data_IF_937903478381
#
_entry.id   IF_937903478381
#
_cell.length_a   1.000
_cell.length_b   1.000
_cell.length_c   1.000
_cell.angle_alpha   90.00
_cell.angle_beta   90.00
_cell.angle_gamma   90.00
#
_symmetry.space_group_name_H-M   'P 1'
#
loop_
_entity.id
_entity.type
_entity.pdbx_description
1 polymer ?
#
# COMPACT_ATOMS: atom_id res chain seq x y z
N UNK A 1 67.00 34.47 16.67
CA UNK A 1 67.19 33.22 17.88
C UNK A 1 65.95 32.66 17.92
N UNK A 2 65.57 30.98 17.78
CA UNK A 2 64.31 30.61 17.80
C UNK A 2 62.96 30.94 18.18
N UNK A 3 61.91 30.57 17.51
CA UNK A 3 61.30 29.48 17.17
C UNK A 3 60.98 28.44 18.38
N UNK A 4 59.73 27.52 19.07
CA UNK A 4 59.30 26.60 18.87
C UNK A 4 57.49 27.02 18.99
N UNK A 5 56.71 26.38 18.61
CA UNK A 5 55.74 25.58 17.77
C UNK A 5 55.69 24.43 18.97
N UNK A 6 54.35 24.22 19.40
CA UNK A 6 53.05 23.17 19.91
C UNK A 6 52.00 22.72 19.42
N UNK A 7 51.88 21.36 18.41
CA UNK A 7 50.52 21.66 17.89
C UNK A 7 49.86 20.06 18.67
N UNK A 8 48.56 19.95 18.05
CA UNK A 8 48.28 18.78 18.42
C UNK A 8 47.27 17.90 19.47
N UNK A 9 46.75 17.84 19.80
CA UNK A 9 45.35 16.83 18.51
C UNK A 9 43.60 16.90 19.20
N UNK A 10 42.72 17.44 18.58
CA UNK A 10 41.87 15.86 17.81
C UNK A 10 40.64 15.31 18.67
N UNK A 11 39.72 15.60 18.06
CA UNK A 11 38.55 14.84 18.12
C UNK A 11 37.31 14.73 19.26
N UNK A 12 36.36 14.52 18.44
CA UNK A 12 34.78 14.00 19.31
C UNK A 12 33.32 14.90 18.66
N UNK A 13 32.90 14.48 17.34
CA UNK A 13 31.96 13.86 17.33
C UNK A 13 30.77 14.24 17.37
N UNK A 14 29.71 14.46 16.20
CA UNK A 14 28.23 14.45 15.88
C UNK A 14 27.66 13.75 17.04
N UNK A 15 26.29 14.94 17.11
CA UNK A 15 25.00 14.91 17.88
C UNK A 15 24.33 15.26 16.47
N UNK A 16 23.60 14.03 15.42
CA UNK A 16 22.94 14.49 14.64
C UNK A 16 21.57 14.10 15.30
N UNK A 17 20.86 15.04 15.34
CA UNK A 17 19.25 15.07 15.71
C UNK A 17 18.08 13.30 15.51
N UNK A 18 17.99 12.80 16.17
CA UNK A 18 17.15 11.65 15.38
C UNK A 18 16.64 11.68 14.56
N UNK A 19 16.50 11.28 13.35
CA UNK A 19 15.49 11.47 12.74
C UNK A 19 14.63 10.69 12.86
N UNK A 20 13.62 11.48 13.19
CA UNK A 20 11.98 11.04 13.73
C UNK A 20 11.21 9.94 12.42
N UNK A 21 10.52 9.22 13.28
CA UNK A 21 9.68 8.12 12.60
C UNK A 21 9.09 8.83 11.65
N UNK A 22 9.09 9.43 10.70
CA UNK A 22 8.38 10.15 9.61
C UNK A 22 7.15 9.13 9.69
N UNK A 23 5.96 9.27 9.98
CA UNK A 23 5.11 8.71 9.19
C UNK A 23 4.55 9.63 8.08
N UNK A 24 4.82 8.70 6.69
CA UNK A 24 4.33 8.80 5.49
C UNK A 24 3.17 10.32 5.11
N UNK A 25 3.62 11.25 4.46
CA UNK A 25 2.57 12.57 4.00
C UNK A 25 1.38 10.82 3.62
N UNK A 26 0.04 11.88 4.40
CA UNK A 26 -0.98 10.79 4.05
C UNK A 26 -1.54 11.65 2.60
N UNK A 27 -2.40 10.73 1.89
CA UNK A 27 -3.08 11.40 0.91
C UNK A 27 -4.18 12.32 1.45
N UNK A 28 -4.69 13.50 1.01
CA UNK A 28 -5.77 13.99 1.38
C UNK A 28 -7.04 13.26 1.09
N UNK A 29 -7.52 13.73 2.31
CA UNK A 29 -8.85 12.72 2.89
C UNK A 29 -10.16 12.79 1.97
N UNK A 30 -10.33 13.32 0.85
CA UNK A 30 -11.15 13.40 0.06
C UNK A 30 -10.96 13.07 -1.86
N UNK A 31 -10.03 12.56 -2.06
CA UNK A 31 -9.36 12.45 -3.58
C UNK A 31 -10.48 11.21 -4.01
N UNK A 32 -11.41 11.54 -4.97
CA UNK A 32 -12.35 10.43 -5.90
C UNK A 32 -11.55 9.61 -6.32
N UNK A 33 -12.66 8.10 -6.10
CA UNK A 33 -11.87 7.08 -6.98
C UNK A 33 -12.30 7.57 -8.11
N UNK A 34 -10.69 7.26 -9.30
CA UNK A 34 -10.70 7.54 -10.54
C UNK A 34 -11.18 6.20 -11.11
N UNK A 35 -10.86 5.08 -10.81
CA UNK A 35 -11.39 4.08 -11.15
C UNK A 35 -12.30 3.29 -10.49
N UNK A 36 -13.77 2.66 -11.38
CA UNK A 36 -14.66 2.04 -10.67
C UNK A 36 -14.96 1.05 -12.11
N UNK A 37 -14.71 -0.39 -11.86
CA UNK A 37 -15.26 -1.34 -12.79
C UNK A 37 -16.45 -2.31 -12.14
N UNK A 38 -17.46 -2.94 -12.75
CA UNK A 38 -18.65 -3.64 -12.49
C UNK A 38 -18.51 -4.55 -13.77
N UNK A 39 -18.89 -6.11 -13.07
CA UNK A 39 -18.93 -7.13 -13.56
C UNK A 39 -19.61 -8.19 -12.35
N UNK A 40 -20.97 -8.60 -13.11
CA UNK A 40 -21.79 -9.60 -12.35
C UNK A 40 -22.26 -9.55 -11.33
N UNK A 41 -22.87 -8.26 -10.92
CA UNK A 41 -23.10 -7.73 -9.63
C UNK A 41 -22.06 -6.88 -8.80
N UNK A 42 -20.82 -7.31 -9.09
CA UNK A 42 -19.35 -6.75 -8.56
C UNK A 42 -19.05 -5.52 -8.75
N UNK A 43 -18.25 -4.77 -8.00
CA UNK A 43 -17.83 -3.42 -8.14
C UNK A 43 -16.72 -3.49 -7.39
N UNK A 44 -15.44 -3.15 -8.07
CA UNK A 44 -14.30 -2.97 -7.72
C UNK A 44 -14.19 -1.30 -7.99
N UNK A 45 -13.69 -0.44 -6.61
CA UNK A 45 -13.63 0.70 -6.75
C UNK A 45 -11.95 0.75 -6.42
N UNK A 46 -11.09 1.99 -7.15
CA UNK A 46 -9.50 1.99 -6.82
C UNK A 46 -9.41 3.67 -6.33
N UNK A 47 -8.37 3.63 -5.65
CA UNK A 47 -8.11 5.34 -5.69
C UNK A 47 -6.65 5.73 -7.09
N UNK A 48 -6.72 6.50 -7.43
CA UNK A 48 -5.71 6.89 -8.62
C UNK A 48 -4.68 6.63 -8.25
N UNK A 49 -4.36 7.89 -6.87
CA UNK A 49 -3.17 7.56 -5.83
C UNK A 49 -3.55 6.84 -4.75
N UNK A 50 -3.07 5.64 -4.78
CA UNK A 50 -3.40 4.72 -3.54
C UNK A 50 -2.86 4.88 -2.39
N UNK A 51 -2.83 4.76 -1.46
CA UNK A 51 -1.61 4.73 -0.28
C UNK A 51 -1.07 3.48 0.22
N UNK A 52 0.05 3.14 0.64
CA UNK A 52 0.59 2.49 1.06
C UNK A 52 1.62 2.53 2.46
N UNK A 53 0.78 2.17 3.24
CA UNK A 53 0.72 2.92 4.65
C UNK A 53 2.01 2.22 5.06
N UNK A 54 2.21 0.45 4.66
CA UNK A 54 3.15 -0.09 5.41
C UNK A 54 4.77 -0.05 4.20
N UNK A 55 5.51 -0.03 5.20
CA UNK A 55 7.02 -0.36 4.42
C UNK A 55 7.68 -1.64 5.03
N UNK A 56 7.05 -2.82 5.97
CA UNK A 56 7.21 -3.85 6.18
C UNK A 56 6.38 -4.94 6.25
N UNK A 57 6.80 -6.10 5.90
CA UNK A 57 5.80 -7.37 6.36
C UNK A 57 5.07 -7.13 7.68
N UNK A 58 6.07 -7.12 8.87
CA UNK A 58 6.10 -6.88 10.31
C UNK A 58 4.67 -6.10 11.26
N UNK A 59 4.75 -4.84 9.95
CA UNK A 59 3.78 -3.26 9.73
C UNK A 59 2.19 -4.20 10.01
N UNK A 60 2.29 -4.43 8.35
CA UNK A 60 1.43 -5.28 7.49
C UNK A 60 0.75 -5.96 8.73
N UNK A 61 1.18 -7.38 8.95
CA UNK A 61 0.98 -8.30 9.23
C UNK A 61 0.24 -8.16 11.27
N UNK A 62 0.82 -7.08 11.85
CA UNK A 62 0.37 -6.70 13.28
C UNK A 62 -0.11 -5.79 13.27
N UNK A 63 -1.29 -5.02 11.71
CA UNK A 63 -2.58 -4.59 11.97
C UNK A 63 -3.44 -4.93 11.38
N UNK A 64 -3.39 -6.14 10.59
CA UNK A 64 -4.33 -6.17 9.26
C UNK A 64 -5.25 -7.38 10.17
N UNK A 65 -4.70 -7.72 11.02
CA UNK A 65 -5.84 -8.70 12.04
C UNK A 65 -7.44 -8.03 12.42
N UNK A 66 -7.13 -6.57 12.83
CA UNK A 66 -8.33 -5.29 13.20
C UNK A 66 -8.91 -4.96 11.86
N UNK A 67 -9.97 -4.36 12.16
CA UNK A 67 -10.99 -3.58 11.13
C UNK A 67 -9.76 -2.28 10.42
N UNK A 68 -9.21 -1.70 9.67
CA UNK A 68 -7.98 -0.68 9.88
C UNK A 68 -9.01 0.33 8.97
N UNK A 69 -8.62 1.49 9.14
CA UNK A 69 -9.18 3.33 9.24
C UNK A 69 -9.52 3.44 7.09
N UNK A 70 -10.56 3.56 7.05
CA UNK A 70 -10.56 4.13 5.19
C UNK A 70 -9.56 4.90 4.88
N UNK A 71 -9.09 5.30 5.09
CA UNK A 71 -7.85 6.01 4.60
C UNK A 71 -6.72 4.88 4.47
N UNK A 72 -6.34 3.84 4.78
CA UNK A 72 -5.28 2.88 4.67
C UNK A 72 -5.67 1.82 3.33
N UNK A 73 -7.02 2.10 3.05
CA UNK A 73 -7.31 1.71 1.56
C UNK A 73 -6.96 1.86 0.64
N UNK A 74 -6.54 0.79 -0.56
CA UNK A 74 -5.97 1.83 -1.47
C UNK A 74 -7.25 1.07 -2.93
N UNK A 75 -8.22 0.08 -2.85
CA UNK A 75 -9.35 -0.52 -3.25
C UNK A 75 -10.16 -0.90 -2.04
N UNK A 76 -11.60 -1.03 -2.70
CA UNK A 76 -12.53 -2.24 -2.29
C UNK A 76 -13.23 -2.66 -3.37
N UNK A 77 -13.69 -4.42 -3.10
CA UNK A 77 -14.47 -5.28 -4.24
C UNK A 77 -15.60 -5.60 -3.19
N UNK A 78 -16.85 -4.82 -3.90
CA UNK A 78 -17.96 -5.23 -3.10
C UNK A 78 -18.53 -6.47 -3.64
N UNK A 79 -18.91 -7.19 -3.56
CA UNK A 79 -19.95 -8.21 -3.90
C UNK A 79 -21.57 -8.57 -3.73
N UNK A 80 -21.81 -9.31 -4.87
CA UNK A 80 -23.22 -9.18 -4.79
C UNK A 80 -23.67 -10.43 -4.25
N UNK A 81 -23.52 -11.46 -4.28
CA UNK A 81 -23.41 -12.90 -3.84
C UNK A 81 -22.32 -13.99 -3.96
N UNK A 82 -21.74 -14.36 -2.96
CA UNK A 82 -22.58 -14.04 -1.23
C UNK A 82 -21.69 -12.42 -1.03
N UNK A 83 -23.31 -11.95 -0.48
CA UNK A 83 -22.35 -10.71 -0.19
C UNK A 83 -21.80 -10.31 0.29
N UNK A 84 -20.48 -9.57 0.14
CA UNK A 84 -19.02 -9.90 0.84
C UNK A 84 -18.38 -8.39 0.65
N UNK A 85 -17.81 -7.46 1.39
CA UNK A 85 -16.67 -6.24 1.28
C UNK A 85 -15.94 -6.72 1.31
N UNK A 86 -14.70 -6.64 0.31
CA UNK A 86 -13.40 -6.91 0.70
C UNK A 86 -12.29 -5.74 0.49
N UNK A 87 -11.51 -5.08 1.33
CA UNK A 87 -10.84 -4.50 1.37
C UNK A 87 -9.47 -4.73 1.14
N UNK A 88 -8.45 -3.65 0.41
CA UNK A 88 -7.00 -3.97 -0.30
C UNK A 88 -6.50 -2.89 0.55
N UNK A 89 -5.35 -3.48 0.61
CA UNK A 89 -4.15 -2.46 1.52
C UNK A 89 -2.75 -3.01 0.71
N UNK A 90 -2.09 -1.58 0.82
CA UNK A 90 -0.75 -2.25 0.24
C UNK A 90 0.48 -2.00 1.24
N UNK A 91 1.54 -2.78 0.53
CA UNK A 91 3.13 -2.77 1.39
C UNK A 91 4.12 -2.70 0.38
N UNK A 92 4.78 -1.83 0.63
CA UNK A 92 6.03 -1.74 -0.49
C UNK A 92 7.42 -2.35 0.20
N UNK A 93 8.01 -2.96 -0.13
CA UNK A 93 8.92 -3.63 1.00
C UNK A 93 10.26 -2.08 0.14
N UNK A 94 11.76 -2.52 0.65
CA UNK A 94 12.64 -1.77 0.46
C UNK A 94 13.65 -2.44 -0.66
N UNK A 95 13.24 -3.50 -1.26
CA UNK A 95 13.43 -4.61 -2.13
C UNK A 95 12.38 -4.15 -3.42
N UNK A 96 11.32 -3.61 -3.44
CA UNK A 96 10.38 -3.68 -4.47
C UNK A 96 9.21 -4.35 -4.85
N UNK A 97 9.69 -4.86 -3.69
CA UNK A 97 8.43 -6.14 -3.68
C UNK A 97 7.01 -5.47 -2.99
N UNK A 98 6.22 -5.48 -3.67
CA UNK A 98 4.49 -5.54 -3.16
C UNK A 98 3.97 -6.07 -2.48
N UNK A 99 3.21 -5.77 -1.46
CA UNK A 99 2.63 -7.21 -0.45
C UNK A 99 1.17 -6.85 -0.46
N UNK A 100 0.19 -7.53 -1.12
CA UNK A 100 -1.22 -7.23 -0.64
C UNK A 100 -1.88 -7.46 0.24
N UNK A 101 -1.97 -7.06 1.13
CA UNK A 101 -3.34 -7.44 2.45
C UNK A 101 -4.69 -6.98 1.88
N UNK A 102 -5.52 -7.88 2.24
CA UNK A 102 -6.97 -8.14 2.18
C UNK A 102 -7.92 -7.81 3.69
N UNK A 103 -8.84 -7.51 3.64
CA UNK A 103 -9.59 -7.61 4.88
C UNK A 103 -11.14 -7.71 4.57
N UNK A 104 -11.62 -8.70 4.38
CA UNK A 104 -12.93 -9.19 4.44
C UNK A 104 -14.13 -8.84 5.66
N UNK A 105 -14.87 -8.28 5.13
CA UNK A 105 -16.41 -8.05 5.44
C UNK A 105 -17.14 -8.95 5.52
N UNK A 106 -18.07 -9.47 6.24
CA UNK A 106 -19.59 -9.67 6.12
C UNK A 106 -20.55 -8.91 6.04
N UNK A 107 -21.48 -9.37 5.73
CA UNK A 107 -22.50 -8.71 5.20
C UNK A 107 -23.21 -9.07 6.83
N UNK A 108 -23.77 -8.35 7.46
CA UNK A 108 -24.69 -8.42 8.83
C UNK A 108 -26.05 -8.38 8.18
N UNK A 109 -26.99 -9.46 8.12
CA UNK A 109 -28.15 -8.99 7.51
C UNK A 109 -29.53 -8.64 8.70
N UNK A 110 -29.28 -8.89 9.93
CA UNK A 110 -29.94 -8.17 11.03
C UNK A 110 -29.51 -6.53 11.39
N UNK A 111 -28.60 -6.06 11.23
CA UNK A 111 -27.95 -5.09 11.66
C UNK A 111 -27.85 -4.12 9.78
N UNK A 112 -27.95 -5.11 8.82
CA UNK A 112 -27.42 -4.46 7.67
C UNK A 112 -26.88 -3.61 7.21
N UNK A 113 -25.51 -3.75 7.69
CA UNK A 113 -24.23 -3.46 7.47
C UNK A 113 -22.92 -4.58 7.35
N UNK A 114 -22.14 -3.76 6.70
CA UNK A 114 -20.54 -4.47 6.93
C UNK A 114 -20.07 -4.91 8.02
N UNK A 115 -19.61 -5.51 8.64
CA UNK A 115 -19.05 -6.18 9.38
C UNK A 115 -17.52 -6.79 9.20
N UNK A 116 -16.42 -6.17 10.09
CA UNK A 116 -14.96 -6.82 10.00
C UNK A 116 -15.15 -8.47 10.38
N UNK A 117 -14.63 -9.25 9.46
CA UNK A 117 -14.36 -10.68 9.88
C UNK A 117 -13.35 -11.12 9.83
N UNK A 118 -12.51 -10.98 8.91
CA UNK A 118 -11.02 -11.17 9.13
C UNK A 118 -9.71 -10.41 7.58
N UNK A 119 -8.51 -10.50 8.86
CA UNK A 119 -7.70 -9.86 7.65
C UNK A 119 -6.56 -10.54 7.41
N UNK A 120 -5.97 -11.12 6.32
CA UNK A 120 -4.76 -11.53 6.10
C UNK A 120 -4.16 -11.20 4.83
N UNK A 121 -2.88 -11.42 4.42
CA UNK A 121 -1.87 -11.16 3.58
C UNK A 121 -2.20 -12.35 2.20
N UNK A 122 -2.89 -11.51 1.21
CA UNK A 122 -3.53 -12.60 0.05
C UNK A 122 -2.05 -12.86 -0.63
N UNK A 123 -1.18 -12.34 -1.29
CA UNK A 123 -0.25 -12.06 -2.12
C UNK A 123 0.81 -11.05 -1.92
N UNK A 124 1.73 -11.88 -2.61
CA UNK A 124 3.33 -10.98 -2.99
C UNK A 124 3.74 -10.33 -4.39
N UNK A 125 4.05 -9.56 -5.06
CA UNK A 125 4.01 -9.42 -5.90
C UNK A 125 6.07 -8.74 -6.42
N UNK A 126 6.40 -9.06 -7.40
CA UNK A 126 7.94 -8.43 -7.51
C UNK A 126 7.66 -7.60 -8.37
N UNK A 127 8.37 -6.58 -8.52
CA UNK A 127 8.69 -5.50 -9.54
C UNK A 127 8.55 -6.10 -11.40
N UNK A 128 7.88 -5.61 -12.14
CA UNK A 128 8.67 -5.99 -13.73
C UNK A 128 9.75 -5.15 -13.66
N UNK A 129 10.12 -4.38 -13.47
CA UNK A 129 11.49 -3.88 -13.74
C UNK A 129 12.73 -3.33 -12.68
N UNK A 130 13.97 -3.79 -12.80
CA UNK A 130 14.38 -3.36 -11.17
C UNK A 130 16.04 -2.63 -12.76
N UNK A 131 16.58 -1.45 -12.24
CA UNK A 131 15.98 -0.76 -10.85
C UNK A 131 15.20 0.28 -11.62
N UNK A 132 14.46 1.23 -10.85
CA UNK A 132 13.27 2.25 -11.42
C UNK A 132 12.31 2.26 -10.54
N UNK A 133 11.50 3.43 -10.57
CA UNK A 133 10.39 3.59 -9.90
C UNK A 133 9.45 2.03 -10.24
N UNK A 134 9.28 1.70 -8.86
CA UNK A 134 8.90 0.09 -9.41
C UNK A 134 7.15 0.07 -9.92
N UNK A 135 7.35 -1.24 -10.77
CA UNK A 135 5.73 -1.51 -11.13
C UNK A 135 5.22 -2.48 -11.07
N UNK A 136 4.09 -3.04 -10.71
CA UNK A 136 3.14 -4.03 -10.93
C UNK A 136 2.74 -4.13 -11.57
N UNK A 137 2.36 -5.75 -11.60
CA UNK A 137 0.76 -6.15 -11.89
C UNK A 137 0.08 -6.73 -10.89
N UNK A 138 -1.16 -6.45 -10.64
CA UNK A 138 -2.03 -7.15 -9.59
C UNK A 138 -3.25 -7.45 -10.08
N UNK A 139 -3.36 -8.76 -10.23
CA UNK A 139 -4.51 -9.62 -9.92
C UNK A 139 -5.82 -9.39 -9.62
N UNK A 140 -7.21 -9.10 -9.48
CA UNK A 140 -7.73 -9.02 -8.58
C UNK A 140 -9.39 -9.60 -9.31
N UNK A 141 -9.70 -10.75 -8.73
CA UNK A 141 -10.74 -11.15 -8.80
C UNK A 141 -12.02 -10.85 -8.72
N UNK A 142 -12.56 -10.07 -9.92
CA UNK A 142 -13.62 -9.00 -9.60
C UNK A 142 -14.65 -10.14 -9.44
N UNK A 143 -15.23 -11.36 -10.19
CA UNK A 143 -16.06 -12.60 -10.14
C UNK A 143 -15.11 -13.58 -10.53
N UNK A 144 -15.56 -14.86 -10.59
CA UNK A 144 -14.75 -15.97 -10.48
C UNK A 144 -14.50 -16.12 -11.75
N UNK A 145 -14.62 -15.93 -12.58
CA UNK A 145 -14.08 -16.66 -14.13
C UNK A 145 -13.97 -14.99 -14.97
N UNK A 146 -13.54 -13.87 -14.17
CA UNK A 146 -12.94 -12.24 -14.69
C UNK A 146 -12.26 -11.98 -13.70
N UNK A 147 -10.85 -12.08 -14.02
CA UNK A 147 -9.71 -11.53 -13.14
C UNK A 147 -9.74 -9.85 -14.25
N UNK A 148 -9.47 -8.63 -13.41
CA UNK A 148 -8.86 -7.94 -13.64
C UNK A 148 -7.84 -7.65 -13.51
N UNK A 149 -6.43 -7.17 -14.41
CA UNK A 149 -5.26 -7.07 -14.22
C UNK A 149 -5.03 -5.44 -13.65
N UNK A 150 -4.48 -4.79 -12.79
CA UNK A 150 -4.38 -3.79 -12.29
C UNK A 150 -2.67 -3.53 -12.58
N UNK A 151 -2.20 -2.39 -13.13
CA UNK A 151 -1.14 -1.80 -13.16
C UNK A 151 -0.52 -0.76 -12.14
N UNK A 152 0.08 -1.17 -11.24
CA UNK A 152 0.53 -0.23 -10.32
C UNK A 152 1.93 0.24 -10.47
N UNK A 153 2.00 1.48 -10.09
CA UNK A 153 2.96 2.07 -10.29
C UNK A 153 3.61 3.10 -9.01
N UNK A 154 4.98 3.28 -8.52
CA UNK A 154 5.65 3.98 -7.26
C UNK A 154 5.87 5.21 -8.24
N UNK A 155 4.98 6.29 -7.45
CA UNK A 155 5.17 7.21 -7.97
C UNK A 155 5.98 8.16 -7.69
N UNK A 156 7.21 7.67 -6.84
CA UNK A 156 8.66 8.32 -6.45
C UNK A 156 9.70 7.17 -6.90
N UNK A 157 10.60 7.28 -7.59
CA UNK A 157 11.99 6.58 -7.20
C UNK A 157 12.32 6.79 -5.72
N UNK A 158 11.91 6.26 -4.51
CA UNK A 158 12.72 5.87 -3.57
C UNK A 158 11.60 5.15 -2.41
N UNK A 159 12.46 5.01 -1.30
CA UNK A 159 11.62 4.29 -0.17
C UNK A 159 11.76 5.05 0.96
N UNK A 160 11.19 5.38 2.02
CA UNK A 160 9.83 4.19 1.64
C UNK A 160 8.79 4.95 0.36
N UNK A 161 7.79 4.09 0.22
CA UNK A 161 7.12 4.25 -1.05
C UNK A 161 5.95 5.07 -0.55
N UNK A 162 5.11 6.04 -0.87
CA UNK A 162 3.96 6.46 -0.04
C UNK A 162 2.50 6.54 -0.34
N UNK A 163 2.33 6.24 -2.06
CA UNK A 163 1.71 6.03 -2.46
C UNK A 163 1.76 5.75 -4.28
N UNK A 164 0.69 4.54 -4.47
CA UNK A 164 1.22 4.25 -6.05
C UNK A 164 -0.07 4.55 -6.77
N UNK A 165 0.41 5.15 -8.26
CA UNK A 165 -0.90 5.09 -9.28
C UNK A 165 -1.22 3.81 -9.77
N UNK A 166 -2.56 3.90 -9.44
CA UNK A 166 -3.32 2.54 -10.30
C UNK A 166 -4.05 2.49 -11.28
N UNK A 167 -3.86 2.14 -12.73
CA UNK A 167 -4.20 2.40 -13.55
C UNK A 167 -5.04 0.84 -14.16
N UNK A 168 -5.93 0.70 -14.87
CA UNK A 168 -6.08 -0.67 -15.35
C UNK A 168 -4.73 -1.31 -16.39
N UNK A 169 -4.62 -1.93 -16.39
CA UNK A 169 -3.63 -2.79 -17.38
C UNK A 169 -4.26 -2.41 -18.79
N UNK A 170 -3.19 -2.02 -19.97
CA UNK A 170 -4.09 -2.42 -21.04
C UNK A 170 -3.51 -3.60 -21.59
N UNK A 171 -5.17 -4.66 -21.91
CA UNK A 171 -5.25 -5.78 -22.55
C UNK A 171 -4.06 -5.06 -24.29
N UNK A 172 -3.39 -5.92 -24.45
CA UNK A 172 -2.58 -6.22 -25.95
C UNK A 172 -3.42 -6.01 -26.90
#
# INVERSE_FOLDING_TARGET
MSRRAGLLALAGLLALPGTATGQAPRPPRDEPPSLRVRGDGNELVALRRAPVPYATLEQLSGEIARALPARARAMRLTRAEPPELIDYVLCVTSEGALVVGQQRHRFDFIERRFVFDRGEIARGYSPLERPGPWVWLLDVALAREHPLTLQLRAEQAGWPVDSVTIDPARQP
#
